data_IF_480302911195
#
_entry.id   IF_480302911195
#
_cell.length_a   1.000
_cell.length_b   1.000
_cell.length_c   1.000
_cell.angle_alpha   90.00
_cell.angle_beta   90.00
_cell.angle_gamma   90.00
#
_symmetry.space_group_name_H-M   'P 1'
#
loop_
_entity.id
_entity.type
_entity.pdbx_description
1 polymer ?
#
# COMPACT_ATOMS: atom_id res chain seq x y z
N UNK A 1 23.56 -8.23 -16.34
CA UNK A 1 23.57 -6.95 -16.02
C UNK A 1 21.80 -7.47 -15.80
N UNK A 2 21.39 -7.15 -14.05
CA UNK A 2 19.54 -7.73 -14.40
C UNK A 2 19.16 -6.61 -14.67
N UNK A 3 18.29 -6.83 -16.26
CA UNK A 3 17.72 -5.41 -16.13
C UNK A 3 16.39 -5.56 -15.18
N UNK A 4 16.39 -4.21 -14.44
CA UNK A 4 15.25 -4.54 -13.08
C UNK A 4 14.12 -4.25 -14.22
N UNK A 5 13.30 -4.73 -14.50
CA UNK A 5 12.10 -5.15 -15.06
C UNK A 5 11.18 -3.95 -14.44
N UNK A 6 10.29 -3.44 -15.49
CA UNK A 6 9.47 -2.22 -14.86
C UNK A 6 8.17 -2.79 -14.54
N UNK A 7 7.86 -2.45 -13.48
CA UNK A 7 6.43 -3.31 -12.93
C UNK A 7 5.60 -2.20 -13.11
N UNK A 8 4.23 -2.38 -13.64
CA UNK A 8 3.10 -1.36 -13.57
C UNK A 8 2.35 -2.16 -12.52
N UNK A 9 1.56 -1.33 -11.97
CA UNK A 9 0.22 -1.04 -11.29
C UNK A 9 -0.80 -1.65 -11.74
N UNK A 10 -1.60 -2.93 -11.99
CA UNK A 10 -2.86 -2.69 -12.55
C UNK A 10 -3.90 -2.53 -12.21
N UNK A 11 -3.92 -2.57 -10.49
CA UNK A 11 -5.29 -2.88 -10.02
C UNK A 11 -4.67 -2.87 -8.47
N UNK A 12 -5.67 -2.08 -7.46
CA UNK A 12 -5.48 -2.31 -6.23
C UNK A 12 -7.05 -2.07 -5.86
N UNK A 13 -6.85 -2.85 -4.67
CA UNK A 13 -7.94 -3.30 -3.67
C UNK A 13 -7.43 -3.37 -2.14
N UNK A 14 -8.06 -2.54 -1.00
CA UNK A 14 -8.02 -2.38 0.09
C UNK A 14 -9.02 -3.06 1.10
N UNK A 15 -8.89 -3.58 2.26
CA UNK A 15 -9.68 -4.08 3.46
C UNK A 15 -9.10 -3.55 4.86
N UNK A 16 -10.31 -3.09 5.19
CA UNK A 16 -9.64 -2.42 6.80
C UNK A 16 -10.30 -3.62 7.57
N UNK A 17 -9.40 -4.03 8.73
CA UNK A 17 -9.82 -5.00 9.74
C UNK A 17 -9.81 -4.29 11.07
N UNK A 18 -10.63 -4.06 12.12
CA UNK A 18 -10.52 -3.84 13.29
C UNK A 18 -10.58 -5.08 14.29
N UNK A 19 -9.53 -5.37 15.33
CA UNK A 19 -9.81 -6.51 15.85
C UNK A 19 -10.10 -5.78 17.41
N UNK A 20 -11.70 -6.11 17.83
CA UNK A 20 -12.13 -5.75 19.21
C UNK A 20 -12.09 -6.84 20.51
N UNK A 21 -10.46 -6.82 20.01
CA UNK A 21 -10.29 -7.87 21.32
C UNK A 21 -10.52 -7.28 23.13
N UNK A 22 -11.72 -8.15 23.62
CA UNK A 22 -12.95 -7.87 23.91
C UNK A 22 -12.48 -8.58 25.89
N UNK A 23 -11.17 -7.86 26.10
CA UNK A 23 -10.41 -8.61 27.18
C UNK A 23 -9.49 -6.94 27.82
N UNK A 24 -9.73 -6.23 28.90
CA UNK A 24 -9.31 -5.52 29.57
C UNK A 24 -7.71 -5.94 29.52
N UNK A 25 -7.23 -7.19 29.61
CA UNK A 25 -5.69 -7.40 29.65
C UNK A 25 -4.97 -7.21 28.65
N UNK A 26 -5.69 -7.29 27.51
CA UNK A 26 -4.75 -7.32 26.09
C UNK A 26 -5.05 -5.78 25.41
N UNK A 27 -4.06 -4.65 25.67
CA UNK A 27 -3.77 -3.40 25.41
C UNK A 27 -4.24 -2.85 23.35
N UNK A 28 -5.07 -1.97 23.23
CA UNK A 28 -5.26 -1.79 21.68
C UNK A 28 -6.16 -2.63 21.30
N UNK A 29 -6.61 -1.76 20.85
CA UNK A 29 -7.67 -2.08 19.14
C UNK A 29 -7.16 -1.52 18.45
N UNK A 30 -6.09 -3.15 17.79
CA UNK A 30 -5.12 -2.99 16.97
C UNK A 30 -5.95 -2.94 15.00
N UNK A 31 -5.56 -1.76 14.81
CA UNK A 31 -6.99 -1.19 13.75
C UNK A 31 -5.58 -1.39 12.35
N UNK A 32 -6.05 -2.34 11.11
CA UNK A 32 -5.19 -2.44 10.03
C UNK A 32 -5.89 -2.41 8.67
N UNK A 33 -4.89 -1.88 7.88
CA UNK A 33 -5.68 -2.05 6.27
C UNK A 33 -4.98 -2.56 5.56
N UNK A 34 -5.19 -3.71 5.13
CA UNK A 34 -4.73 -5.01 4.22
C UNK A 34 -4.87 -3.81 2.60
N UNK A 35 -3.99 -3.87 2.22
CA UNK A 35 -3.52 -3.05 0.56
C UNK A 35 -3.07 -4.78 -0.25
N UNK A 36 -4.25 -4.77 -1.34
CA UNK A 36 -4.05 -5.50 -2.10
C UNK A 36 -3.45 -4.99 -3.60
N UNK A 37 -2.33 -5.23 -4.32
CA UNK A 37 -1.71 -4.46 -5.52
C UNK A 37 -1.97 -5.75 -6.36
N UNK A 38 -2.23 -5.52 -7.64
CA UNK A 38 -1.94 -6.62 -8.71
C UNK A 38 -1.05 -5.64 -9.84
N UNK A 39 0.46 -6.38 -10.10
CA UNK A 39 1.46 -5.65 -10.79
C UNK A 39 1.45 -6.76 -11.79
N UNK A 40 2.12 -5.61 -12.70
CA UNK A 40 2.28 -6.61 -14.08
C UNK A 40 3.78 -6.17 -14.43
N UNK A 41 4.64 -7.28 -15.26
CA UNK A 41 6.17 -6.97 -15.89
C UNK A 41 5.75 -6.47 -16.93
N UNK A 42 6.45 -6.01 -17.72
CA UNK A 42 6.59 -5.82 -19.16
C UNK A 42 6.44 -7.17 -20.20
N UNK A 43 6.62 -8.54 -19.60
CA UNK A 43 7.09 -9.82 -20.00
C UNK A 43 5.04 -10.14 -20.29
N UNK A 44 4.46 -9.30 -19.59
CA UNK A 44 2.77 -9.61 -19.23
C UNK A 44 2.77 -10.60 -18.22
N UNK A 45 3.84 -11.41 -17.33
CA UNK A 45 3.73 -11.69 -16.36
C UNK A 45 2.65 -10.85 -15.28
N UNK A 46 2.13 -11.73 -14.48
CA UNK A 46 1.47 -10.52 -13.42
C UNK A 46 1.62 -11.11 -11.84
N UNK A 47 2.02 -10.52 -10.82
CA UNK A 47 1.90 -10.52 -9.40
C UNK A 47 0.87 -10.05 -8.95
N UNK A 48 0.71 -10.43 -7.18
CA UNK A 48 0.29 -9.83 -6.70
C UNK A 48 0.91 -9.79 -5.45
N UNK A 49 0.79 -8.15 -4.90
CA UNK A 49 1.84 -8.44 -3.45
C UNK A 49 0.38 -7.52 -2.47
N UNK A 50 0.09 -8.37 -1.36
CA UNK A 50 -0.18 -8.19 -0.27
C UNK A 50 0.23 -7.23 1.14
N UNK A 51 0.18 -6.05 1.34
CA UNK A 51 0.59 -5.50 2.41
C UNK A 51 -0.57 -5.22 3.56
N UNK A 52 -0.10 -5.44 4.69
CA UNK A 52 -0.39 -5.12 5.90
C UNK A 52 -0.11 -3.76 6.81
N UNK A 53 -0.99 -3.07 7.02
CA UNK A 53 -0.67 -1.81 7.26
C UNK A 53 -1.29 -1.39 9.03
N UNK A 54 -0.09 -0.64 9.84
CA UNK A 54 -0.72 0.43 10.90
C UNK A 54 -1.22 1.48 10.98
N UNK A 55 -1.85 1.90 11.58
CA UNK A 55 -2.35 3.15 11.26
C UNK A 55 -1.05 4.24 11.09
N UNK A 56 0.48 4.33 11.54
CA UNK A 56 1.65 4.69 11.08
C UNK A 56 1.59 4.89 10.17
N UNK A 57 2.00 3.52 9.55
CA UNK A 57 2.16 3.12 8.11
C UNK A 57 1.50 3.69 7.14
N UNK A 58 0.62 3.49 7.53
CA UNK A 58 -0.58 3.83 6.27
C UNK A 58 -0.68 5.65 6.44
N UNK A 59 -0.67 6.13 7.05
CA UNK A 59 -0.31 7.72 7.61
C UNK A 59 0.70 7.98 6.56
N UNK A 60 1.94 7.08 7.29
CA UNK A 60 3.10 7.64 6.01
C UNK A 60 3.00 7.33 4.82
N UNK A 61 2.17 6.40 4.19
CA UNK A 61 2.29 5.91 2.93
C UNK A 61 1.32 7.23 2.10
N UNK A 62 0.50 7.15 2.89
CA UNK A 62 -0.40 8.20 2.02
C UNK A 62 -0.23 9.29 2.06
N UNK A 63 0.65 10.65 3.38
CA UNK A 63 1.88 11.42 2.77
C UNK A 63 2.74 10.80 1.78
N UNK A 64 3.64 10.06 1.25
CA UNK A 64 4.50 10.03 0.44
C UNK A 64 4.07 9.90 -1.11
N UNK A 65 2.90 9.44 -0.90
CA UNK A 65 1.90 9.61 -1.94
C UNK A 65 1.51 10.87 -2.19
N UNK A 66 1.47 11.35 -1.36
CA UNK A 66 0.83 12.89 -1.75
C UNK A 66 2.06 13.97 -2.25
N UNK A 67 2.95 13.56 -1.52
CA UNK A 67 4.46 14.07 -2.06
C UNK A 67 4.57 13.91 -3.24
N UNK A 68 4.61 12.68 -3.79
CA UNK A 68 4.90 12.40 -5.21
C UNK A 68 4.23 12.87 -6.19
N UNK A 69 2.20 12.80 -5.95
CA UNK A 69 1.68 13.33 -6.72
C UNK A 69 2.14 15.41 -6.55
N UNK A 70 2.22 15.68 -5.53
CA UNK A 70 2.27 17.36 -5.43
C UNK A 70 3.92 17.91 -6.77
N UNK A 71 5.13 16.40 -6.14
CA UNK A 71 5.77 16.44 -7.60
C UNK A 71 5.88 16.85 -8.70
N UNK A 72 4.55 15.58 -9.42
CA UNK A 72 4.16 15.48 -10.67
C UNK A 72 3.39 16.45 -10.96
N UNK A 73 2.70 17.38 -9.98
CA UNK A 73 1.08 18.38 -10.62
C UNK A 73 2.87 19.25 -11.18
N UNK A 74 3.39 19.93 -10.40
CA UNK A 74 4.59 20.86 -9.71
C UNK A 74 5.87 21.01 -11.35
N UNK A 75 5.99 19.60 -12.05
CA UNK A 75 6.89 19.16 -12.89
C UNK A 75 6.30 19.20 -13.79
N UNK A 76 5.33 19.80 -14.35
CA UNK A 76 4.43 19.59 -16.10
C UNK A 76 4.13 20.96 -16.24
N UNK A 77 4.67 22.00 -15.12
CA UNK A 77 4.69 22.98 -15.42
C UNK A 77 5.40 23.89 -15.67
#
# INVERSE_FOLDING_TARGET
METANLEHLLDFDYSVRVNLSHSSLCGDRQQSVTLKLRLTEDDGSERQVVLELDDKQLTSLLHDIDCIHQQLINNNK
#
